data_IF_772138107299
#
_entry.id   IF_772138107299
#
_cell.length_a   1.000
_cell.length_b   1.000
_cell.length_c   1.000
_cell.angle_alpha   90.00
_cell.angle_beta   90.00
_cell.angle_gamma   90.00
#
_symmetry.space_group_name_H-M   'P 1'
#
loop_
_entity.id
_entity.type
_entity.pdbx_description
1 polymer ?
#
# COMPACT_ATOMS: atom_id res chain seq x y z
N UNK A 1 16.21 28.41 -1.45
CA UNK A 1 14.95 28.30 -0.71
C UNK A 1 14.12 28.01 -1.65
N UNK A 2 13.27 26.58 -0.68
CA UNK A 2 12.28 25.45 -1.18
C UNK A 2 11.15 26.48 -1.41
N UNK A 3 10.41 25.90 -2.29
CA UNK A 3 8.98 26.36 -2.86
C UNK A 3 7.86 25.76 -1.80
N UNK A 4 8.26 25.09 -1.03
CA UNK A 4 7.36 24.95 -0.20
C UNK A 4 7.55 25.06 1.22
N UNK A 5 8.44 25.85 1.22
CA UNK A 5 8.19 26.95 2.41
C UNK A 5 7.27 28.24 2.22
N UNK A 6 7.19 28.76 0.57
CA UNK A 6 6.43 29.76 0.70
C UNK A 6 5.35 29.92 0.31
N UNK A 7 4.22 28.54 0.39
CA UNK A 7 3.33 28.48 0.51
C UNK A 7 2.10 27.95 1.53
N UNK A 8 3.47 28.13 2.53
CA UNK A 8 2.79 27.50 4.42
C UNK A 8 2.86 28.81 5.05
N UNK A 9 3.53 29.91 4.75
CA UNK A 9 3.40 31.78 5.57
C UNK A 9 1.98 31.95 5.58
N UNK A 10 1.23 31.42 6.18
CA UNK A 10 0.38 32.09 6.57
C UNK A 10 0.65 32.85 7.51
N UNK A 11 0.95 34.61 6.92
CA UNK A 11 1.50 35.37 7.99
C UNK A 11 0.10 35.65 9.03
N UNK A 12 0.62 34.73 10.05
CA UNK A 12 0.22 35.31 11.70
C UNK A 12 0.13 36.78 11.63
N UNK A 13 -1.15 37.35 12.27
CA UNK A 13 -1.04 38.84 12.39
C UNK A 13 -1.04 38.72 13.57
N UNK A 14 -0.25 39.75 14.25
CA UNK A 14 0.15 39.98 15.36
C UNK A 14 -1.38 41.06 15.64
N UNK A 15 -2.56 40.59 16.95
CA UNK A 15 -2.92 42.36 17.60
C UNK A 15 -2.43 42.98 17.56
N UNK A 16 -3.30 44.26 17.66
CA UNK A 16 -2.62 45.71 17.70
C UNK A 16 -1.79 45.92 19.41
N UNK A 17 -1.80 44.85 20.27
CA UNK A 17 -1.29 44.75 21.68
C UNK A 17 -0.08 43.50 21.84
N UNK A 18 0.63 43.38 20.46
CA UNK A 18 1.39 42.35 20.40
C UNK A 18 1.83 41.10 20.53
N UNK A 19 0.46 40.51 21.04
CA UNK A 19 0.20 38.75 21.01
C UNK A 19 -0.40 38.38 20.18
N UNK A 20 0.51 36.90 19.99
CA UNK A 20 -0.38 35.86 19.35
C UNK A 20 -1.71 36.11 19.42
N UNK A 21 -2.63 35.93 18.25
CA UNK A 21 -3.87 35.19 18.19
C UNK A 21 -4.23 33.76 17.86
N UNK A 22 -3.50 33.18 18.76
CA UNK A 22 -4.15 31.59 19.11
C UNK A 22 -5.53 31.42 19.30
N UNK A 23 -5.97 30.72 18.12
CA UNK A 23 -7.25 30.34 17.99
C UNK A 23 -6.69 28.84 18.55
N UNK A 24 -6.45 28.79 19.76
CA UNK A 24 -6.33 27.51 20.43
C UNK A 24 -7.86 28.23 21.56
N UNK A 25 -8.93 27.73 21.20
CA UNK A 25 -9.91 27.20 22.33
C UNK A 25 -11.29 26.88 21.73
N UNK A 26 -11.36 26.17 20.54
CA UNK A 26 -12.65 25.04 20.65
C UNK A 26 -12.66 23.72 20.34
N UNK A 27 -12.70 22.91 21.54
CA UNK A 27 -12.68 21.61 22.23
C UNK A 27 -13.73 20.73 20.75
N UNK A 28 -13.71 20.59 19.77
CA UNK A 28 -14.04 19.58 18.54
C UNK A 28 -13.30 18.68 18.25
N UNK A 29 -13.06 17.68 18.64
CA UNK A 29 -12.63 16.52 18.25
C UNK A 29 -12.27 16.14 17.14
N UNK A 30 -11.14 16.81 16.49
CA UNK A 30 -10.97 16.26 15.32
C UNK A 30 -9.71 15.19 15.12
N UNK A 31 -10.87 13.80 15.22
CA UNK A 31 -10.44 13.15 15.38
C UNK A 31 -9.06 12.99 14.58
N UNK A 32 -7.57 11.83 14.80
CA UNK A 32 -6.43 12.05 14.08
C UNK A 32 -7.12 10.82 13.12
N UNK A 33 -8.06 11.27 11.91
CA UNK A 33 -7.74 10.23 10.51
C UNK A 33 -6.83 11.39 10.08
N UNK A 34 -6.10 10.12 10.34
CA UNK A 34 -4.72 10.45 8.92
C UNK A 34 -5.32 11.32 7.74
N UNK A 35 -4.98 11.98 7.23
CA UNK A 35 -5.54 12.92 6.09
C UNK A 35 -5.85 12.10 5.22
N UNK A 36 -6.75 11.12 4.73
CA UNK A 36 -6.91 10.53 3.95
C UNK A 36 -7.41 11.12 2.47
N UNK A 37 -7.83 12.26 3.04
CA UNK A 37 -8.22 13.40 1.93
C UNK A 37 -7.18 14.22 0.82
N UNK A 38 -5.56 14.08 1.90
CA UNK A 38 -4.58 14.79 1.26
C UNK A 38 -3.39 13.68 0.97
N UNK A 39 -4.37 12.43 0.83
CA UNK A 39 -3.24 11.46 -0.31
C UNK A 39 -3.19 11.82 -1.68
N UNK A 40 -2.07 12.68 -2.52
CA UNK A 40 -2.15 12.98 -3.88
C UNK A 40 -2.62 12.02 -4.62
N UNK A 41 -3.50 12.68 -5.34
CA UNK A 41 -3.43 11.42 -6.64
C UNK A 41 -2.81 10.37 -7.26
N UNK A 42 -1.82 10.94 -7.61
CA UNK A 42 -0.57 10.30 -8.01
C UNK A 42 -0.04 9.21 -6.99
N UNK A 43 -0.22 9.22 -5.93
CA UNK A 43 -0.05 7.98 -4.88
C UNK A 43 -1.04 6.86 -4.64
N UNK A 44 -1.99 7.47 -5.19
CA UNK A 44 -3.27 6.38 -5.02
C UNK A 44 -3.33 5.47 -6.71
N UNK A 45 -2.42 6.11 -7.80
CA UNK A 45 -2.23 5.79 -8.89
C UNK A 45 -0.94 5.17 -8.79
N UNK A 46 -0.50 4.93 -8.19
CA UNK A 46 1.04 4.82 -7.95
C UNK A 46 0.90 3.17 -6.86
N UNK A 47 -0.17 3.16 -6.39
CA UNK A 47 -0.68 2.43 -5.67
C UNK A 47 -1.40 1.09 -5.78
N UNK A 48 -2.34 1.55 -6.93
CA UNK A 48 -2.84 0.57 -8.02
C UNK A 48 -2.33 0.14 -8.87
N UNK A 49 -0.76 1.01 -9.64
CA UNK A 49 -0.03 0.02 -10.53
C UNK A 49 0.74 -0.70 -10.12
N UNK A 50 1.12 -0.63 -8.50
CA UNK A 50 1.76 -1.77 -8.11
C UNK A 50 1.05 -3.15 -7.41
N UNK A 51 0.08 -2.63 -6.92
CA UNK A 51 -1.20 -3.50 -6.72
C UNK A 51 -1.53 -4.92 -8.03
N UNK A 52 -1.46 -3.91 -9.74
CA UNK A 52 -1.70 -4.58 -10.35
C UNK A 52 -0.64 -5.77 -10.90
N UNK A 53 0.69 -5.28 -10.24
CA UNK A 53 1.49 -5.98 -11.10
C UNK A 53 1.68 -6.88 -10.08
N UNK A 54 1.80 -6.85 -8.72
CA UNK A 54 1.92 -7.64 -7.58
C UNK A 54 0.94 -9.08 -7.48
N UNK A 55 -0.25 -8.57 -8.19
CA UNK A 55 -1.41 -9.74 -8.31
C UNK A 55 -0.48 -10.56 -9.56
N UNK A 56 -0.36 -9.58 -10.72
CA UNK A 56 0.46 -10.28 -12.05
C UNK A 56 1.07 -11.44 -11.76
N UNK A 57 2.52 -11.07 -10.92
CA UNK A 57 3.59 -11.93 -10.13
C UNK A 57 3.28 -13.35 -9.27
N UNK A 58 2.07 -12.75 -8.58
CA UNK A 58 1.20 -14.01 -7.73
C UNK A 58 0.83 -15.16 -8.72
N UNK A 59 -0.10 -14.67 -10.04
CA UNK A 59 -0.41 -15.23 -10.79
C UNK A 59 0.48 -16.25 -11.57
N UNK A 60 1.63 -15.62 -12.25
CA UNK A 60 2.77 -16.61 -12.66
C UNK A 60 3.50 -17.26 -11.65
N UNK A 61 3.32 -17.42 -10.49
CA UNK A 61 4.10 -17.95 -9.29
C UNK A 61 2.80 -19.50 -9.28
N UNK A 62 1.75 -19.16 -9.23
CA UNK A 62 0.41 -19.90 -9.06
C UNK A 62 0.72 -20.60 -10.48
N UNK A 63 0.90 -20.20 -11.42
CA UNK A 63 1.13 -21.06 -12.65
C UNK A 63 2.31 -22.46 -12.80
N UNK A 64 3.54 -21.52 -11.98
CA UNK A 64 4.73 -22.20 -12.07
C UNK A 64 4.16 -23.55 -10.95
N UNK A 65 3.92 -22.94 -9.98
CA UNK A 65 3.56 -23.62 -8.80
C UNK A 65 2.40 -25.14 -9.30
N UNK A 66 1.51 -24.64 -9.67
CA UNK A 66 0.24 -25.58 -10.85
C UNK A 66 1.16 -26.72 -11.71
N UNK A 67 2.52 -26.49 -12.88
CA UNK A 67 2.68 -27.06 -13.92
C UNK A 67 3.91 -27.94 -12.55
N UNK A 68 4.54 -27.28 -12.23
CA UNK A 68 5.43 -28.03 -11.20
C UNK A 68 5.07 -28.84 -10.33
N UNK A 69 3.88 -28.64 -9.55
CA UNK A 69 3.14 -29.13 -8.54
C UNK A 69 2.42 -30.74 -9.37
N UNK A 70 1.87 -30.79 -10.28
CA UNK A 70 1.48 -31.26 -11.38
C UNK A 70 2.26 -32.29 -11.36
N UNK A 71 3.69 -31.43 -12.20
CA UNK A 71 4.84 -32.68 -12.60
C UNK A 71 4.98 -33.78 -11.23
N UNK A 72 5.40 -33.33 -10.46
CA UNK A 72 5.49 -34.11 -9.48
C UNK A 72 4.70 -34.82 -8.37
N UNK A 73 3.37 -34.60 -8.76
CA UNK A 73 2.37 -35.52 -8.45
C UNK A 73 2.17 -36.41 -9.47
N UNK A 74 2.65 -35.90 -10.15
CA UNK A 74 2.47 -36.99 -11.53
C UNK A 74 3.51 -37.94 -11.29
N UNK A 75 4.68 -37.84 -11.39
CA UNK A 75 5.86 -38.93 -10.79
C UNK A 75 5.42 -39.63 -9.68
N UNK A 76 4.65 -38.88 -8.67
CA UNK A 76 4.84 -39.62 -7.24
C UNK A 76 3.66 -40.76 -7.42
N UNK A 77 2.69 -40.15 -8.64
CA UNK A 77 1.48 -41.32 -8.84
C UNK A 77 2.23 -42.26 -9.35
N UNK A 78 3.23 -42.14 -10.39
CA UNK A 78 3.60 -43.62 -11.47
C UNK A 78 4.63 -44.22 -10.31
N UNK A 79 4.90 -43.56 -9.63
CA UNK A 79 6.20 -44.18 -8.59
C UNK A 79 4.97 -45.36 -7.42
N UNK A 80 3.96 -44.97 -7.03
CA UNK A 80 3.42 -45.05 -6.04
C UNK A 80 2.59 -46.35 -7.11
N UNK A 81 2.17 -46.42 -8.15
CA UNK A 81 1.71 -47.42 -9.36
C UNK A 81 2.41 -48.87 -8.90
N UNK A 82 3.97 -48.55 -9.50
CA UNK A 82 4.81 -49.17 -9.56
C UNK A 82 5.30 -49.96 -8.61
N UNK A 83 5.48 -49.29 -7.47
CA UNK A 83 5.22 -49.95 -5.76
C UNK A 83 4.06 -51.21 -5.94
N UNK A 84 3.29 -50.57 -6.38
CA UNK A 84 1.62 -51.75 -5.97
C UNK A 84 1.54 -52.28 -7.22
N UNK A 85 2.16 -52.24 -8.21
CA UNK A 85 1.39 -53.43 -9.11
C UNK A 85 2.87 -54.27 -9.34
N UNK A 86 4.15 -53.69 -9.77
CA UNK A 86 5.07 -54.60 -10.03
C UNK A 86 6.29 -54.82 -8.63
N UNK A 87 6.25 -54.17 -8.06
CA UNK A 87 6.90 -54.45 -6.45
C UNK A 87 5.91 -55.06 -5.21
#
# INVERSE_FOLDING_TARGET
>A
MSDQERDNFHGLTLNEDGRRDDPEEDTEIRIHFVDIKKIPLWKKILFGAAFVIFVAIALVMAWFFMLGGAAVFALGLIIYLLKKYIF
#
